data_IF_519715499664
#
_entry.id   IF_519715499664
#
_cell.length_a   1.000
_cell.length_b   1.000
_cell.length_c   1.000
_cell.angle_alpha   90.00
_cell.angle_beta   90.00
_cell.angle_gamma   90.00
#
_symmetry.space_group_name_H-M   'P 1'
#
loop_
_entity.id
_entity.type
_entity.pdbx_description
1 polymer ?
#
# COMPACT_ATOMS: atom_id res chain seq x y z
N UNK A 1 11.75 5.79 0.06
CA UNK A 1 11.30 4.52 -0.04
C UNK A 1 12.18 2.96 0.41
N UNK A 2 12.95 2.81 0.55
CA UNK A 2 13.49 1.40 1.08
C UNK A 2 13.40 1.45 2.43
N UNK A 3 13.18 1.83 3.51
CA UNK A 3 13.19 2.12 4.84
C UNK A 3 11.45 2.59 5.22
N UNK A 4 10.68 2.58 4.40
CA UNK A 4 9.16 3.38 4.68
C UNK A 4 8.33 2.61 5.86
N UNK A 5 8.57 0.93 5.46
CA UNK A 5 7.57 -0.10 6.21
C UNK A 5 8.88 -0.44 7.14
N UNK A 6 10.16 0.03 7.48
CA UNK A 6 10.79 -1.30 8.07
C UNK A 6 10.64 -1.89 9.57
N UNK A 7 9.04 -1.19 10.06
CA UNK A 7 8.69 -1.24 11.54
C UNK A 7 8.14 -2.80 11.23
N UNK A 8 7.59 -3.31 9.74
CA UNK A 8 7.09 -4.25 9.98
C UNK A 8 7.87 -5.60 10.26
N UNK A 9 8.63 -5.67 9.95
CA UNK A 9 9.86 -6.44 10.43
C UNK A 9 9.59 -7.46 11.62
N UNK A 10 8.99 -6.36 12.83
CA UNK A 10 8.64 -6.63 14.05
C UNK A 10 7.38 -7.86 14.38
N UNK A 11 6.93 -7.53 13.02
CA UNK A 11 5.19 -8.08 12.97
C UNK A 11 5.35 -8.96 11.49
N UNK A 12 5.84 -9.53 11.02
CA UNK A 12 5.67 -9.29 9.06
C UNK A 12 4.30 -10.46 9.29
N UNK A 13 4.05 -11.54 10.13
CA UNK A 13 3.39 -12.24 9.36
C UNK A 13 1.66 -11.33 9.47
N UNK A 14 1.25 -10.51 9.82
CA UNK A 14 0.42 -9.23 9.62
C UNK A 14 0.29 -9.07 8.68
N UNK A 15 1.39 -8.69 7.76
CA UNK A 15 1.52 -7.98 6.23
C UNK A 15 1.21 -9.03 5.03
N UNK A 16 0.79 -8.59 4.52
CA UNK A 16 -0.19 -9.90 3.05
C UNK A 16 1.30 -10.42 2.25
N UNK A 17 1.95 -9.37 1.96
CA UNK A 17 2.88 -9.78 0.98
C UNK A 17 3.97 -10.60 1.71
N UNK A 18 4.13 -11.29 3.33
CA UNK A 18 4.81 -11.87 3.96
C UNK A 18 4.03 -13.06 4.44
N UNK A 19 3.17 -13.13 3.94
CA UNK A 19 2.09 -14.56 4.50
C UNK A 19 2.33 -15.42 3.32
N UNK A 20 3.10 -16.54 3.77
CA UNK A 20 3.62 -17.41 2.45
C UNK A 20 2.54 -18.53 2.43
N UNK A 21 1.83 -18.83 3.66
CA UNK A 21 0.94 -20.03 3.98
C UNK A 21 -0.45 -19.87 3.28
N UNK A 22 -0.70 -18.59 2.84
CA UNK A 22 -2.30 -18.57 1.90
C UNK A 22 -3.06 -18.23 3.29
N UNK A 23 -2.84 -18.32 4.69
CA UNK A 23 -4.20 -18.34 5.88
C UNK A 23 -3.31 -16.78 6.78
N UNK A 24 -4.44 -15.91 6.61
CA UNK A 24 -4.64 -14.34 6.69
C UNK A 24 -4.69 -14.30 7.78
N UNK A 25 -3.73 -13.83 8.61
CA UNK A 25 -3.62 -13.95 10.33
C UNK A 25 -4.82 -13.14 10.92
N UNK A 26 -5.22 -12.03 9.84
CA UNK A 26 -6.52 -10.98 10.65
C UNK A 26 -7.75 -11.93 10.64
N UNK A 27 -8.03 -12.99 10.39
CA UNK A 27 -8.73 -13.37 10.63
C UNK A 27 -9.49 -14.04 11.62
N UNK A 28 -8.14 -13.89 12.60
CA UNK A 28 -7.92 -14.33 13.92
C UNK A 28 -8.54 -13.17 15.58
N UNK A 29 -9.00 -11.83 14.51
CA UNK A 29 -8.78 -10.52 15.68
C UNK A 29 -10.05 -10.18 15.03
N UNK A 30 -10.56 -8.90 16.04
CA UNK A 30 -11.78 -7.76 15.42
C UNK A 30 -11.20 -7.11 14.87
N UNK A 31 -11.77 -6.32 13.41
CA UNK A 31 -11.17 -5.03 12.64
C UNK A 31 -9.99 -4.16 13.59
N UNK A 32 -10.76 -3.58 14.59
CA UNK A 32 -10.06 -2.72 15.64
C UNK A 32 -8.88 -2.94 15.96
N UNK A 33 -8.49 -4.23 16.40
CA UNK A 33 -7.23 -4.80 16.73
C UNK A 33 -6.41 -5.33 15.41
N UNK A 34 -7.22 -5.99 14.25
CA UNK A 34 -6.39 -5.27 12.78
C UNK A 34 -5.62 -4.33 12.74
N UNK A 35 -6.24 -3.20 12.76
CA UNK A 35 -5.95 -1.84 12.02
C UNK A 35 -5.13 -1.60 13.29
N UNK A 36 -4.84 -1.67 14.68
CA UNK A 36 -3.59 -1.53 15.24
C UNK A 36 -2.74 -2.06 14.75
N UNK A 37 -2.83 -3.37 14.65
CA UNK A 37 -1.32 -4.00 14.38
C UNK A 37 -0.99 -3.90 13.06
N UNK A 38 -1.52 -2.96 12.15
CA UNK A 38 -1.13 -2.11 10.86
C UNK A 38 -0.49 -1.56 11.03
N UNK A 39 -1.38 -0.20 11.99
CA UNK A 39 -0.83 1.07 12.43
C UNK A 39 0.53 1.19 13.44
N UNK A 40 0.71 0.01 13.98
CA UNK A 40 2.01 0.18 14.48
C UNK A 40 3.22 -0.05 14.15
N UNK A 41 3.35 -0.42 12.74
CA UNK A 41 4.46 -0.54 12.00
C UNK A 41 4.79 0.97 11.50
N UNK A 42 4.30 2.01 11.68
CA UNK A 42 4.93 3.49 11.50
C UNK A 42 5.77 3.74 13.13
N UNK A 43 5.24 3.70 14.03
CA UNK A 43 5.80 3.65 15.48
C UNK A 43 7.17 3.06 16.00
N UNK A 44 6.74 1.40 15.48
CA UNK A 44 7.72 0.98 15.59
C UNK A 44 9.16 1.25 14.64
N UNK A 45 8.67 1.37 12.79
CA UNK A 45 9.41 1.81 12.36
C UNK A 45 10.13 3.25 12.43
N UNK A 46 9.50 4.26 13.36
CA UNK A 46 9.89 5.67 13.88
C UNK A 46 11.41 5.12 15.38
N UNK A 47 10.82 4.42 15.85
CA UNK A 47 11.71 4.23 17.20
C UNK A 47 13.18 3.52 16.53
N UNK A 48 12.81 2.37 15.90
CA UNK A 48 14.34 1.60 14.93
C UNK A 48 14.97 2.54 14.27
N UNK A 49 14.40 3.38 13.38
CA UNK A 49 15.21 4.20 12.58
C UNK A 49 16.20 5.15 13.40
N UNK A 50 15.42 5.59 14.55
CA UNK A 50 15.65 6.25 15.79
C UNK A 50 17.33 5.80 16.47
N UNK A 51 17.15 4.54 16.97
CA UNK A 51 17.62 3.85 17.53
C UNK A 51 18.94 3.60 16.55
N UNK A 52 19.32 3.48 15.13
CA UNK A 52 19.90 3.25 13.99
C UNK A 52 20.55 4.40 13.65
N UNK A 53 20.24 5.64 14.28
CA UNK A 53 20.49 7.22 14.12
C UNK A 53 19.96 7.38 12.76
N UNK A 54 19.32 6.98 11.90
CA UNK A 54 18.92 6.87 10.78
C UNK A 54 18.50 8.68 10.49
N UNK A 55 18.93 9.45 9.18
CA UNK A 55 18.52 10.85 9.08
C UNK A 55 17.72 11.37 9.43
N UNK A 56 17.13 12.52 9.86
CA UNK A 56 15.53 12.82 10.25
C UNK A 56 14.83 12.81 8.70
N UNK A 57 15.76 12.79 7.30
CA UNK A 57 14.64 12.79 6.71
C UNK A 57 13.87 11.63 6.34
N UNK A 58 14.53 10.76 6.74
CA UNK A 58 13.99 9.31 6.25
C UNK A 58 13.12 8.86 7.91
N UNK A 59 13.55 8.79 8.87
CA UNK A 59 12.47 8.95 10.08
C UNK A 59 10.89 9.87 9.45
N UNK A 60 11.16 11.12 8.72
CA UNK A 60 10.35 11.59 8.46
C UNK A 60 9.14 10.95 7.78
N UNK A 61 10.11 10.62 6.72
CA UNK A 61 9.29 9.22 5.39
C UNK A 61 8.50 8.48 6.25
N UNK A 62 9.30 7.70 7.17
CA UNK A 62 8.26 6.36 8.16
C UNK A 62 7.40 7.06 8.65
N UNK A 63 7.38 8.08 9.61
CA UNK A 63 6.14 8.56 10.09
C UNK A 63 5.09 9.59 9.20
N UNK A 64 5.58 9.89 7.87
CA UNK A 64 4.66 10.52 7.21
C UNK A 64 3.94 9.91 6.12
N UNK A 65 4.42 8.96 5.47
CA UNK A 65 4.05 8.35 4.46
C UNK A 65 2.56 7.85 4.07
N UNK A 66 2.05 6.91 5.40
CA UNK A 66 0.70 7.41 5.45
C UNK A 66 -0.30 8.29 5.77
N UNK A 67 0.69 8.88 6.57
CA UNK A 67 -0.28 10.26 7.26
C UNK A 67 -1.47 10.00 7.95
N UNK A 68 -2.81 10.83 7.87
CA UNK A 68 -3.57 10.29 8.75
C UNK A 68 -4.76 9.44 7.74
N UNK A 69 -4.25 8.95 7.22
CA UNK A 69 -5.91 8.03 6.26
C UNK A 69 -5.98 6.59 7.26
N UNK A 70 -7.27 5.95 6.92
CA UNK A 70 -7.48 4.86 7.40
C UNK A 70 -6.87 3.51 7.06
N UNK A 71 -6.63 2.84 7.68
CA UNK A 71 -6.45 1.06 7.69
C UNK A 71 -7.75 0.71 6.73
N UNK A 72 -8.18 1.16 5.26
CA UNK A 72 -9.85 1.49 4.89
C UNK A 72 -10.51 0.12 4.47
N UNK A 73 -9.21 -1.34 4.88
CA UNK A 73 -10.30 -2.83 4.72
C UNK A 73 -10.48 -2.81 6.20
N UNK A 74 -10.08 -2.23 7.06
CA UNK A 74 -10.62 -3.05 8.50
C UNK A 74 -11.94 -1.97 9.00
N UNK A 75 -11.68 -0.45 8.68
CA UNK A 75 -12.51 0.15 8.17
C UNK A 75 -13.74 -0.03 7.93
N UNK A 76 -13.71 -0.09 6.68
CA UNK A 76 -15.10 -1.14 5.70
C UNK A 76 -15.40 -2.10 6.72
N UNK A 77 -14.91 -2.83 7.20
CA UNK A 77 -14.88 -4.38 7.94
C UNK A 77 -16.07 -4.05 9.17
N UNK A 78 -15.82 -2.94 9.77
CA UNK A 78 -16.17 -2.04 11.04
C UNK A 78 -17.52 -1.58 10.48
N UNK A 79 -17.79 -0.70 9.57
CA UNK A 79 -19.05 -0.43 8.99
C UNK A 79 -20.11 -1.46 8.79
N UNK A 80 -19.56 -2.25 8.29
CA UNK A 80 -20.08 -3.73 7.77
C UNK A 80 -21.01 -3.91 8.88
N UNK A 81 -19.56 -4.65 9.57
CA UNK A 81 -20.60 -5.11 11.41
C UNK A 81 -21.76 -4.32 12.13
N UNK A 82 -21.37 -2.62 11.61
CA UNK A 82 -22.20 -2.20 12.35
C UNK A 82 -23.43 -1.40 11.15
N UNK A 83 -23.76 -3.29 10.78
CA UNK A 83 -24.56 -2.50 9.44
C UNK A 83 -24.66 -0.98 8.91
N UNK A 84 -23.20 -0.39 8.23
CA UNK A 84 -23.02 0.51 7.65
C UNK A 84 -23.60 2.24 8.08
N UNK A 85 -24.03 1.76 9.85
CA UNK A 85 -24.08 3.02 10.88
C UNK A 85 -22.60 3.35 11.25
N UNK A 86 -22.37 4.41 10.93
CA UNK A 86 -20.79 5.13 11.03
C UNK A 86 -21.02 5.49 12.15
N UNK A 87 -22.04 5.97 13.08
CA UNK A 87 -21.77 6.40 14.17
C UNK A 87 -21.68 5.80 15.17
N UNK A 88 -21.74 3.73 15.06
CA UNK A 88 -21.26 3.06 15.65
C UNK A 88 -19.78 2.53 15.72
N UNK A 89 -18.93 3.14 14.94
CA UNK A 89 -17.77 3.08 14.30
C UNK A 89 -16.63 4.23 15.16
N UNK A 90 -16.03 3.70 15.89
CA UNK A 90 -14.94 4.92 16.05
C UNK A 90 -13.68 4.97 15.54
N UNK A 91 -13.74 5.77 14.28
CA UNK A 91 -12.93 6.34 12.95
C UNK A 91 -11.70 6.37 13.26
N UNK A 92 -11.45 6.77 14.39
CA UNK A 92 -10.03 7.27 15.05
C UNK A 92 -9.06 6.20 15.16
N UNK A 93 -9.68 4.73 15.71
CA UNK A 93 -9.32 3.58 16.10
C UNK A 93 -8.29 2.86 14.50
N UNK A 94 -8.96 3.39 13.33
CA UNK A 94 -8.91 2.76 12.23
C UNK A 94 -7.77 3.88 11.45
N UNK A 95 -7.36 5.15 11.89
CA UNK A 95 -6.61 6.13 11.68
C UNK A 95 -4.91 6.29 11.81
N UNK A 96 -4.33 6.12 10.78
CA UNK A 96 -2.59 6.52 11.37
C UNK A 96 -2.44 7.77 12.04
N UNK A 97 -2.01 7.54 12.76
CA UNK A 97 -1.71 8.82 14.06
C UNK A 97 -0.83 10.37 13.24
N UNK A 98 -0.32 10.21 11.99
CA UNK A 98 0.38 11.02 11.19
C UNK A 98 1.92 11.41 12.01
N UNK A 99 1.81 12.41 11.30
CA UNK A 99 1.26 13.53 10.65
C UNK A 99 1.48 13.26 9.01
N UNK A 100 0.47 14.24 8.66
CA UNK A 100 0.07 14.13 6.71
C UNK A 100 0.97 14.91 6.76
N UNK A 101 1.88 14.45 5.32
CA UNK A 101 3.35 14.76 4.74
C UNK A 101 3.61 16.10 4.84
N UNK A 102 4.66 16.54 5.16
CA UNK A 102 5.34 17.40 5.20
C UNK A 102 5.78 18.45 3.78
N UNK A 103 6.74 17.17 3.38
CA UNK A 103 7.48 17.60 1.89
C UNK A 103 6.57 16.77 0.33
N UNK A 104 6.73 17.15 -0.59
CA UNK A 104 6.63 17.05 -2.09
C UNK A 104 7.22 15.19 -1.48
N UNK A 105 8.13 14.60 -1.23
CA UNK A 105 9.07 13.33 -1.21
C UNK A 105 7.89 12.53 -0.33
N UNK A 106 7.56 13.27 0.63
CA UNK A 106 6.87 12.37 1.64
C UNK A 106 5.34 12.08 0.68
N UNK A 107 4.90 13.10 -0.02
CA UNK A 107 3.54 12.82 -0.86
C UNK A 107 3.69 11.69 -1.68
N UNK A 108 4.80 12.04 -2.42
CA UNK A 108 5.20 11.15 -3.40
C UNK A 108 5.31 9.62 -3.02
N UNK A 109 5.84 9.45 -1.61
CA UNK A 109 6.18 8.25 -1.61
C UNK A 109 4.73 7.45 -1.15
N UNK A 110 3.61 8.79 -0.13
CA UNK A 110 2.50 8.04 0.11
C UNK A 110 1.68 8.17 -1.67
N UNK A 111 1.65 8.45 -2.29
CA UNK A 111 0.57 8.21 -3.40
C UNK A 111 1.44 7.08 -4.23
N UNK A 112 2.77 7.04 -4.11
CA UNK A 112 2.99 5.67 -5.07
C UNK A 112 3.14 4.29 -4.46
N UNK A 113 3.00 4.41 -2.85
CA UNK A 113 2.90 3.44 -1.88
C UNK A 113 1.03 2.99 -1.92
N UNK A 114 1.01 3.71 -1.97
CA UNK A 114 -1.10 3.35 -1.89
C UNK A 114 -1.22 2.56 -3.70
N UNK A 115 -0.64 3.61 -4.76
CA UNK A 115 -1.20 2.93 -5.96
C UNK A 115 -0.92 1.57 -6.19
N UNK A 116 0.76 1.02 -5.89
CA UNK A 116 1.18 -0.21 -5.67
C UNK A 116 0.75 -0.84 -5.05
N UNK A 117 0.38 -0.81 -4.05
CA UNK A 117 -0.47 -2.09 -3.27
C UNK A 117 -2.44 -2.06 -3.74
N UNK A 118 -2.42 -1.09 -4.34
CA UNK A 118 -3.73 -1.35 -4.54
C UNK A 118 -3.86 -2.02 -6.23
N UNK A 119 -3.12 -1.97 -7.18
CA UNK A 119 -3.03 -2.49 -7.99
C UNK A 119 -2.88 -4.11 -8.23
N UNK A 120 -2.52 -5.35 -6.87
CA UNK A 120 -3.14 -6.61 -6.56
C UNK A 120 -4.33 -6.69 -6.40
N UNK A 121 -5.48 -6.18 -6.18
CA UNK A 121 -6.41 -5.88 -5.97
C UNK A 121 -7.51 -5.56 -6.89
N UNK A 122 -7.00 -4.99 -8.45
CA UNK A 122 -7.82 -4.84 -9.13
C UNK A 122 -8.22 -5.74 -9.80
N UNK A 123 -9.61 -5.75 -9.85
CA UNK A 123 -10.44 -6.86 -10.40
C UNK A 123 -9.76 -7.61 -11.81
N UNK A 124 -9.63 -8.95 -12.29
CA UNK A 124 -9.07 -9.02 -13.63
C UNK A 124 -10.03 -8.19 -14.80
N UNK A 125 -10.99 -8.27 -14.84
CA UNK A 125 -11.17 -6.99 -15.87
C UNK A 125 -11.26 -6.13 -16.29
N UNK A 126 -10.46 -5.08 -14.68
CA UNK A 126 -10.09 -4.13 -14.79
C UNK A 126 -8.34 -4.07 -14.52
N UNK A 127 -7.84 -5.48 -15.00
CA UNK A 127 -6.34 -5.39 -15.72
C UNK A 127 -5.76 -4.54 -16.93
N UNK A 128 -6.35 -3.25 -17.20
CA UNK A 128 -6.11 -2.67 -18.57
C UNK A 128 -5.35 -1.35 -17.86
N UNK A 129 -5.03 -0.66 -19.30
CA UNK A 129 -4.31 0.35 -18.48
C UNK A 129 -5.41 1.30 -18.34
N UNK A 130 -6.59 1.32 -19.08
CA UNK A 130 -8.11 2.35 -18.31
C UNK A 130 -8.19 2.00 -17.06
N UNK A 131 -8.14 0.56 -16.37
CA UNK A 131 -8.18 0.50 -15.22
C UNK A 131 -7.15 1.02 -14.15
N UNK A 132 -5.74 1.07 -14.30
CA UNK A 132 -4.90 1.79 -14.50
C UNK A 132 -5.17 2.99 -14.18
N UNK A 133 -5.10 3.59 -15.19
CA UNK A 133 -5.60 5.39 -15.00
C UNK A 133 -6.84 6.00 -14.05
N UNK A 134 -8.06 5.18 -13.59
CA UNK A 134 -8.87 4.82 -12.89
C UNK A 134 -8.33 4.31 -11.27
N UNK A 135 -7.46 3.93 -11.13
CA UNK A 135 -7.23 3.41 -10.08
C UNK A 135 -6.12 4.69 -9.11
N UNK A 136 -4.90 5.04 -10.30
CA UNK A 136 -4.31 5.92 -10.09
C UNK A 136 -5.28 7.20 -9.50
N UNK A 137 -6.11 7.52 -10.01
CA UNK A 137 -7.40 8.99 -10.29
C UNK A 137 -7.64 8.55 -8.52
N UNK A 138 -8.31 7.45 -8.47
CA UNK A 138 -8.72 7.19 -7.44
C UNK A 138 -8.25 6.88 -6.05
N UNK A 139 -7.07 6.78 -6.27
CA UNK A 139 -6.64 6.99 -5.12
C UNK A 139 -5.73 8.21 -4.75
N UNK A 140 -5.54 9.39 -5.51
CA UNK A 140 -5.00 10.83 -5.44
C UNK A 140 -6.42 11.56 -5.18
N UNK A 141 -7.21 11.22 -6.02
CA UNK A 141 -8.70 11.64 -5.38
C UNK A 141 -9.06 11.15 -4.05
N UNK A 142 -9.00 10.09 -3.21
CA UNK A 142 -9.09 9.88 -1.96
C UNK A 142 -8.12 10.58 -0.85
N UNK A 143 -6.99 10.77 -1.74
CA UNK A 143 -6.01 11.43 -0.28
C UNK A 143 -6.05 13.39 -0.25
N UNK A 144 -6.73 13.55 -1.78
CA UNK A 144 -7.24 14.46 -1.73
C UNK A 144 -8.39 15.41 -1.19
N UNK A 145 -9.46 14.46 -0.62
CA UNK A 145 -10.57 14.49 -0.03
C UNK A 145 -10.23 14.23 1.45
N UNK A 146 -9.56 13.33 1.81
CA UNK A 146 -9.23 13.51 3.16
C UNK A 146 -8.09 14.21 3.38
N UNK A 147 -7.79 15.34 2.73
CA UNK A 147 -6.89 16.54 2.81
C UNK A 147 -5.52 15.74 3.41
N UNK A 148 -4.95 15.47 2.40
CA UNK A 148 -3.66 14.40 3.35
C UNK A 148 -2.55 15.55 2.80
N UNK A 149 -2.89 16.24 1.72
CA UNK A 149 -1.42 17.19 1.32
C UNK A 149 -1.77 18.49 1.53
N UNK A 150 -2.63 18.93 2.49
CA UNK A 150 -2.79 20.23 2.84
C UNK A 150 -1.42 20.73 3.49
N UNK A 151 -0.52 20.08 4.35
CA UNK A 151 0.45 20.40 4.51
C UNK A 151 2.18 20.31 3.98
N UNK A 152 1.69 20.00 2.59
CA UNK A 152 2.81 20.06 1.54
C UNK A 152 3.25 20.74 0.72
N UNK A 153 3.86 21.47 -0.08
CA UNK A 153 4.25 22.11 -1.00
C UNK A 153 3.47 21.94 -2.35
N UNK A 154 2.54 20.43 -2.75
CA UNK A 154 2.86 20.08 -3.71
C UNK A 154 1.32 20.83 -4.87
N UNK A 155 2.07 20.87 -5.93
CA UNK A 155 0.90 21.32 -6.97
C UNK A 155 0.41 21.03 -7.70
N UNK A 156 -0.75 21.37 -8.57
CA UNK A 156 -1.90 20.59 -8.89
C UNK A 156 -1.06 20.19 -10.28
N UNK A 157 0.52 20.75 -10.66
CA UNK A 157 1.03 20.40 -12.31
C UNK A 157 1.83 19.08 -11.50
N UNK A 158 2.27 19.09 -10.63
CA UNK A 158 3.13 18.28 -9.74
C UNK A 158 1.86 16.32 -9.84
N UNK A 159 1.29 17.08 -9.12
CA UNK A 159 0.51 15.53 -8.90
C UNK A 159 0.00 15.16 -10.36
N UNK A 160 -0.09 15.93 -11.60
CA UNK A 160 -0.44 15.39 -12.56
C UNK A 160 0.56 14.58 -13.06
N UNK A 161 1.63 15.29 -12.55
CA UNK A 161 3.17 14.54 -13.18
C UNK A 161 3.51 13.39 -12.52
N UNK A 162 3.31 13.52 -11.21
CA UNK A 162 2.92 12.01 -10.52
C UNK A 162 2.45 11.13 -11.06
N UNK A 163 0.99 11.60 -11.62
CA UNK A 163 -0.04 10.30 -12.31
C UNK A 163 0.38 10.23 -13.56
N UNK A 164 0.95 10.68 -14.18
CA UNK A 164 1.34 10.62 -15.50
C UNK A 164 2.82 9.13 -15.08
N UNK A 165 3.68 9.64 -14.33
CA UNK A 165 4.50 8.50 -14.34
C UNK A 165 4.15 7.41 -13.59
N UNK A 166 3.36 7.41 -13.05
CA UNK A 166 3.08 6.44 -12.41
C UNK A 166 2.06 5.06 -13.11
N UNK A 167 1.29 5.58 -13.69
CA UNK A 167 0.57 5.15 -14.95
C UNK A 167 1.41 4.30 -15.78
N UNK A 168 2.40 5.49 -16.26
CA UNK A 168 3.71 4.35 -17.21
C UNK A 168 4.48 3.10 -16.59
N UNK A 169 4.56 3.57 -15.64
CA UNK A 169 5.44 2.61 -14.14
C UNK A 169 4.64 1.45 -13.88
N UNK A 170 3.66 1.74 -13.98
CA UNK A 170 2.43 0.37 -13.14
C UNK A 170 1.89 -0.39 -14.65
N UNK A 171 1.26 0.45 -15.71
CA UNK A 171 0.81 -0.76 -17.10
C UNK A 171 1.48 -1.71 -17.06
N UNK A 172 3.16 -1.78 -16.88
CA UNK A 172 3.56 -2.96 -17.67
C UNK A 172 3.33 -3.60 -16.86
N UNK A 173 2.82 -3.80 -15.48
CA UNK A 173 2.99 -4.65 -14.32
C UNK A 173 1.83 -5.48 -14.47
N UNK A 174 0.18 -4.53 -15.28
CA UNK A 174 -0.17 -5.56 -15.23
C UNK A 174 -0.49 -6.76 -16.20
N UNK A 175 -1.07 -7.70 -15.40
CA UNK A 175 -0.44 -9.47 -16.08
C UNK A 175 0.18 -9.60 -17.20
N UNK A 176 1.49 -9.63 -17.57
CA UNK A 176 1.63 -10.81 -18.47
C UNK A 176 1.68 -11.63 -17.67
N UNK A 177 0.72 -12.71 -18.26
CA UNK A 177 1.04 -14.28 -17.86
C UNK A 177 2.40 -14.56 -18.10
N UNK A 178 2.80 -15.10 -17.18
CA UNK A 178 4.35 -15.63 -16.65
C UNK A 178 4.18 -17.15 -17.52
N UNK A 179 3.49 -17.25 -18.49
CA UNK A 179 3.61 -18.46 -19.12
C UNK A 179 4.57 -19.30 -18.84
N UNK A 180 5.34 -19.97 -17.82
CA UNK A 180 6.19 -21.03 -17.51
C UNK A 180 6.10 -21.45 -19.13
N UNK A 181 7.41 -21.17 -19.66
CA UNK A 181 8.04 -21.34 -21.26
C UNK A 181 8.17 -22.99 -20.95
N UNK A 182 7.11 -23.94 -21.21
CA UNK A 182 6.81 -25.43 -21.81
C UNK A 182 8.24 -26.04 -22.19
N UNK A 183 8.66 -26.57 -21.17
CA UNK A 183 10.36 -27.16 -21.58
C UNK A 183 9.57 -28.01 -22.90
N UNK A 184 10.21 -27.63 -23.89
CA UNK A 184 10.76 -28.17 -25.41
C UNK A 184 11.30 -29.31 -24.82
N UNK A 185 10.38 -30.52 -24.29
CA UNK A 185 10.99 -32.28 -24.81
C UNK A 185 11.61 -31.94 -26.12
N UNK A 186 12.94 -31.91 -26.30
CA UNK A 186 14.08 -32.35 -27.52
C UNK A 186 13.54 -33.80 -27.04
N UNK A 187 12.57 -34.14 -27.93
CA UNK A 187 12.88 -35.83 -28.32
C UNK A 187 13.75 -36.33 -29.25
N UNK A 188 14.72 -36.13 -29.32
CA UNK A 188 15.80 -36.69 -29.82
C UNK A 188 16.02 -38.70 -29.75
N UNK A 189 14.94 -39.00 -30.30
CA UNK A 189 15.31 -40.37 -31.27
C UNK A 189 16.68 -40.30 -32.03
N UNK A 190 17.91 -41.41 -31.31
CA UNK A 190 18.28 -42.12 -32.23
C UNK A 190 19.74 -42.75 -31.69
N UNK A 191 19.06 -43.56 -31.66
CA UNK A 191 20.04 -45.00 -32.06
C UNK A 191 21.67 -45.26 -31.64
N UNK A 192 22.10 -46.23 -31.60
CA UNK A 192 23.19 -47.31 -31.72
C UNK A 192 23.60 -47.16 -30.28
N UNK A 193 23.72 -47.90 -29.43
CA UNK A 193 24.38 -49.49 -29.98
C UNK A 193 24.06 -50.56 -28.83
#
# INVERSE_FOLDING_TARGET
AMYHDIGKIYTPQYFTENQQTGFNMHRLFEPEESAQLIIEHVTRGEALARQYKLPQSFINIIREHHGTTHVESFYRQALKNAHDDASLVDETKFRYPGPKPRTKEAAIIMIADSAEAGMHALEPDKQSEEGVIEHINAVIHKKTEDEQFTHCPLTFEELNQIKRTLIKLLTPRIRVPITPKSEEKHNSEEQIE
#
